data_IF_543566112588
#
_entry.id   IF_543566112588
#
_cell.length_a   1.000
_cell.length_b   1.000
_cell.length_c   1.000
_cell.angle_alpha   90.00
_cell.angle_beta   90.00
_cell.angle_gamma   90.00
#
_symmetry.space_group_name_H-M   'P 1'
#
loop_
_entity.id
_entity.type
_entity.pdbx_description
1 polymer ?
#
# COMPACT_ATOMS: atom_id res chain seq x y z
N UNK A 1 -2.46 12.69 28.82
CA UNK A 1 -3.65 12.01 27.59
C UNK A 1 -3.10 10.94 27.23
N UNK A 2 -3.66 10.28 27.38
CA UNK A 2 -3.85 8.52 26.79
C UNK A 2 -3.51 8.66 25.02
N UNK A 3 -2.06 8.47 23.96
CA UNK A 3 -2.55 8.87 23.11
C UNK A 3 -3.00 7.72 22.31
N UNK A 4 -3.89 8.17 21.27
CA UNK A 4 -4.88 7.92 19.95
C UNK A 4 -4.37 6.07 19.88
N UNK A 5 -5.86 5.54 20.10
CA UNK A 5 -5.49 3.94 19.75
C UNK A 5 -5.79 3.56 18.24
N UNK A 6 -4.76 2.80 18.08
CA UNK A 6 -4.59 2.77 16.37
C UNK A 6 -5.03 1.24 16.21
N UNK A 7 -5.30 0.89 15.30
CA UNK A 7 -5.84 -0.40 14.71
C UNK A 7 -5.33 -0.98 13.75
N UNK A 8 -4.47 -1.94 13.43
CA UNK A 8 -4.37 -2.55 12.07
C UNK A 8 -4.51 -3.85 11.39
N UNK A 9 -4.90 -3.57 10.49
CA UNK A 9 -5.04 -5.20 9.88
C UNK A 9 -4.43 -5.59 8.71
N UNK A 10 -3.86 -6.49 8.97
CA UNK A 10 -2.46 -7.17 8.12
C UNK A 10 -3.26 -8.33 7.63
N UNK A 11 -2.44 -8.68 6.33
CA UNK A 11 -2.43 -10.06 5.77
C UNK A 11 -1.56 -10.70 5.73
N UNK A 12 -0.35 -10.22 6.17
CA UNK A 12 1.35 -11.10 6.14
C UNK A 12 1.61 -10.75 7.48
N UNK A 13 2.20 -11.45 8.62
CA UNK A 13 2.50 -11.46 10.15
C UNK A 13 3.66 -10.84 10.19
N UNK A 14 4.77 -10.61 9.12
CA UNK A 14 5.80 -9.83 9.44
C UNK A 14 5.15 -8.33 9.11
N UNK A 15 4.42 -7.54 8.90
CA UNK A 15 4.11 -6.49 8.99
C UNK A 15 3.56 -5.97 9.95
N UNK A 16 3.22 -6.81 11.24
CA UNK A 16 2.55 -6.51 12.56
C UNK A 16 3.64 -5.48 13.14
N UNK A 17 5.05 -6.45 13.29
CA UNK A 17 6.39 -5.88 13.81
C UNK A 17 6.93 -4.53 12.62
N UNK A 18 7.01 -4.80 11.29
CA UNK A 18 7.23 -3.49 10.22
C UNK A 18 6.13 -2.35 11.19
N UNK A 19 4.75 -2.44 10.85
CA UNK A 19 4.65 -1.20 11.12
C UNK A 19 4.22 -0.81 12.65
N UNK A 20 4.31 -1.62 13.77
CA UNK A 20 4.70 -1.17 15.29
C UNK A 20 5.72 -0.26 15.70
N UNK A 21 6.77 -0.83 14.72
CA UNK A 21 8.26 -0.10 14.87
C UNK A 21 8.09 1.13 13.77
N UNK A 22 7.37 1.13 12.84
CA UNK A 22 7.43 2.49 12.02
C UNK A 22 6.84 3.41 12.91
N UNK A 23 5.82 3.29 13.28
CA UNK A 23 4.71 3.89 14.15
C UNK A 23 4.93 4.75 15.60
N UNK A 24 5.84 3.66 16.16
CA UNK A 24 6.78 4.60 17.60
C UNK A 24 8.24 4.77 16.99
N UNK A 25 8.68 5.25 15.38
CA UNK A 25 9.67 5.93 15.34
C UNK A 25 9.19 6.75 15.31
N UNK A 26 7.86 7.37 14.68
CA UNK A 26 6.89 8.43 14.46
C UNK A 26 6.82 9.30 15.64
N UNK A 27 7.11 8.64 16.78
CA UNK A 27 6.87 9.13 18.30
C UNK A 27 5.58 8.71 18.40
N UNK A 28 4.47 7.79 18.23
CA UNK A 28 3.42 7.53 18.51
C UNK A 28 3.23 6.62 20.00
N UNK A 29 3.18 7.37 20.89
CA UNK A 29 2.78 6.32 22.52
C UNK A 29 2.02 5.56 22.81
N UNK A 30 0.62 5.95 21.58
CA UNK A 30 -0.77 5.21 22.20
C UNK A 30 -0.68 3.72 21.72
N UNK A 31 -1.49 3.05 22.47
CA UNK A 31 -2.31 2.00 22.30
C UNK A 31 -1.84 1.08 20.46
N UNK A 32 -1.43 0.31 20.03
CA UNK A 32 -1.05 -0.40 18.82
C UNK A 32 -2.05 -1.70 18.89
N UNK A 33 -3.31 -2.38 18.40
CA UNK A 33 -3.75 -3.40 18.48
C UNK A 33 -4.08 -3.53 16.30
N UNK A 34 -3.49 -4.47 16.45
CA UNK A 34 -3.16 -5.90 15.33
C UNK A 34 -3.70 -6.89 15.44
N UNK A 35 -4.54 -7.05 14.20
CA UNK A 35 -5.50 -7.98 13.78
C UNK A 35 -4.52 -8.65 12.25
N UNK A 36 -4.26 -9.79 12.41
CA UNK A 36 -3.93 -10.78 11.14
C UNK A 36 -4.24 -12.24 10.87
N UNK A 37 -4.94 -11.75 9.49
CA UNK A 37 -5.73 -12.69 8.58
C UNK A 37 -4.75 -13.23 7.12
N UNK A 38 -4.01 -13.98 7.13
CA UNK A 38 -3.51 -14.19 6.03
C UNK A 38 -4.48 -15.02 5.02
N UNK A 39 -5.51 -15.42 5.43
CA UNK A 39 -6.60 -16.05 4.96
C UNK A 39 -7.12 -15.22 3.86
N UNK A 40 -7.28 -13.86 4.32
CA UNK A 40 -7.84 -12.80 3.23
C UNK A 40 -6.65 -12.20 2.03
N UNK A 41 -5.60 -12.62 1.99
CA UNK A 41 -4.73 -12.87 0.96
C UNK A 41 -4.81 -13.81 0.49
N UNK A 42 -4.82 -14.81 0.92
CA UNK A 42 -5.04 -16.20 0.09
C UNK A 42 -6.05 -16.57 -0.97
N UNK A 43 -7.03 -16.37 -0.34
CA UNK A 43 -8.27 -15.94 -1.36
C UNK A 43 -8.55 -14.96 -1.64
N UNK A 44 -7.73 -13.79 -2.00
CA UNK A 44 -7.46 -12.92 -2.99
C UNK A 44 -6.66 -13.56 -4.19
N UNK A 45 -6.48 -14.01 -3.87
CA UNK A 45 -4.92 -14.51 -4.91
C UNK A 45 -5.52 -15.79 -5.59
N UNK A 46 -6.32 -16.61 -4.58
CA UNK A 46 -7.18 -17.42 -5.34
C UNK A 46 -8.56 -17.13 -6.49
N UNK A 47 -9.55 -16.41 -6.13
CA UNK A 47 -10.02 -16.43 -6.79
C UNK A 47 -10.72 -14.60 -6.64
N UNK A 48 -10.21 -13.98 -6.55
CA UNK A 48 -9.85 -12.22 -6.21
C UNK A 48 -11.02 -12.04 -4.66
N UNK A 49 -11.43 -10.49 -5.21
CA UNK A 49 -12.14 -10.05 -3.52
C UNK A 49 -13.21 -10.41 -4.00
N UNK A 50 -14.26 -11.20 -3.60
CA UNK A 50 -15.63 -11.36 -3.17
C UNK A 50 -16.13 -11.25 -2.40
N UNK A 51 -17.13 -11.53 -2.38
CA UNK A 51 -18.56 -11.02 -1.03
C UNK A 51 -18.06 -11.76 0.28
N UNK A 52 -17.40 -12.88 0.48
CA UNK A 52 -16.64 -13.65 1.38
C UNK A 52 -15.58 -12.28 2.00
N UNK A 53 -14.37 -12.07 1.06
CA UNK A 53 -13.23 -11.34 1.58
C UNK A 53 -14.15 -10.23 1.64
N UNK A 54 -15.13 -9.63 1.16
CA UNK A 54 -15.21 -8.31 1.54
C UNK A 54 -16.20 -8.51 2.94
N UNK A 55 -17.00 -9.07 3.04
CA UNK A 55 -17.37 -9.37 4.62
C UNK A 55 -16.63 -10.40 5.85
N UNK A 56 -15.51 -10.26 5.45
CA UNK A 56 -14.54 -10.70 6.32
C UNK A 56 -13.42 -8.95 6.70
N UNK A 57 -13.78 -8.38 6.00
CA UNK A 57 -12.78 -7.13 5.90
C UNK A 57 -13.64 -6.48 6.91
N UNK A 58 -14.88 -6.21 6.55
CA UNK A 58 -15.70 -5.46 7.22
C UNK A 58 -15.69 -6.11 8.46
N UNK A 59 -16.07 -7.37 8.74
CA UNK A 59 -16.16 -7.90 10.16
C UNK A 59 -14.49 -7.44 11.05
N UNK A 60 -13.60 -7.50 10.54
CA UNK A 60 -12.54 -6.89 11.26
C UNK A 60 -12.42 -5.95 11.16
N UNK A 61 -12.72 -5.23 10.07
CA UNK A 61 -12.76 -3.30 10.74
C UNK A 61 -13.90 -3.21 11.53
N UNK A 62 -15.20 -3.33 11.59
CA UNK A 62 -15.69 -3.70 12.65
C UNK A 62 -15.24 -4.04 14.20
N UNK A 63 -14.63 -5.19 14.34
CA UNK A 63 -13.74 -5.31 14.98
C UNK A 63 -12.99 -4.48 16.23
N UNK A 64 -11.85 -3.77 14.97
CA UNK A 64 -11.07 -2.54 15.70
C UNK A 64 -11.99 -1.42 15.79
N UNK A 65 -12.93 -0.76 15.35
CA UNK A 65 -13.70 -0.10 15.54
C UNK A 65 -14.14 -0.07 17.20
N UNK A 66 -15.15 -1.16 17.17
CA UNK A 66 -15.28 -1.80 18.69
C UNK A 66 -14.12 -1.86 19.68
N UNK A 67 -13.39 -2.37 19.73
CA UNK A 67 -12.20 -2.19 20.45
C UNK A 67 -11.79 -0.98 20.72
N UNK A 68 -12.44 -0.11 20.23
CA UNK A 68 -12.03 1.59 20.58
C UNK A 68 -10.95 2.14 19.86
N UNK A 69 -10.84 1.75 18.61
CA UNK A 69 -9.51 2.15 17.29
C UNK A 69 -10.09 3.64 17.03
N UNK A 70 -9.55 4.65 17.47
CA UNK A 70 -9.27 6.08 16.90
C UNK A 70 -9.48 6.32 15.04
N UNK A 71 -8.24 5.13 14.97
CA UNK A 71 -8.21 5.19 13.52
C UNK A 71 -7.73 4.29 12.59
N UNK A 72 -8.05 3.21 11.66
CA UNK A 72 -7.84 2.22 11.53
C UNK A 72 -7.22 2.12 9.69
N UNK A 73 -5.61 1.24 9.97
CA UNK A 73 -5.11 1.33 8.68
C UNK A 73 -5.07 -0.08 8.18
N UNK A 74 -5.79 -0.46 6.90
CA UNK A 74 -5.41 -2.02 6.47
C UNK A 74 -4.14 -2.30 5.19
N UNK A 75 -3.68 -2.86 5.76
CA UNK A 75 -1.85 -2.80 4.89
C UNK A 75 -1.68 -3.83 3.86
N UNK A 76 -2.51 -4.40 3.29
CA UNK A 76 -2.81 -5.00 2.10
C UNK A 76 -3.46 -4.63 1.15
N UNK A 77 -2.88 -4.07 0.33
CA UNK A 77 -3.19 -3.15 -1.03
C UNK A 77 -4.59 -4.07 -1.87
N UNK A 78 -3.96 -5.85 -2.06
CA UNK A 78 -5.19 -6.64 -2.68
C UNK A 78 -6.35 -6.74 -2.37
N UNK A 79 -6.48 -6.04 -1.51
CA UNK A 79 -7.95 -5.98 -0.69
C UNK A 79 -8.49 -4.47 -0.34
N UNK A 80 -7.49 -3.55 -1.25
CA UNK A 80 -8.23 -1.96 -1.34
C UNK A 80 -9.48 -2.11 -0.97
N UNK A 81 -10.22 -2.56 -2.06
CA UNK A 81 -11.72 -2.32 -2.47
C UNK A 81 -12.44 -2.75 -1.47
N UNK A 82 -12.25 -3.69 -1.00
CA UNK A 82 -12.99 -3.96 -0.02
C UNK A 82 -12.98 -3.12 1.59
N UNK A 83 -11.61 -2.53 1.49
CA UNK A 83 -11.34 -1.56 2.42
C UNK A 83 -12.25 -0.45 2.15
N UNK A 84 -12.31 0.32 0.84
CA UNK A 84 -13.11 1.86 0.54
C UNK A 84 -14.32 1.25 1.08
N UNK A 85 -14.62 0.36 1.19
CA UNK A 85 -16.54 -0.44 1.15
C UNK A 85 -16.82 -0.38 2.69
N UNK A 86 -15.78 -0.95 3.61
CA UNK A 86 -15.67 -1.34 4.59
C UNK A 86 -15.73 0.08 5.19
N UNK A 87 -14.92 0.86 5.03
CA UNK A 87 -14.73 2.61 5.82
C UNK A 87 -16.10 3.07 5.56
N UNK A 88 -16.67 2.63 4.72
CA UNK A 88 -18.12 3.83 4.68
C UNK A 88 -19.48 2.70 5.52
N UNK A 89 -18.96 1.79 6.49
CA UNK A 89 -20.12 1.00 7.62
C UNK A 89 -19.49 1.17 9.05
N UNK A 90 -18.46 2.06 9.45
CA UNK A 90 -17.75 2.37 10.57
C UNK A 90 -17.59 3.70 10.55
N UNK A 91 -17.99 4.59 11.97
CA UNK A 91 -17.74 5.75 11.94
C UNK A 91 -16.35 6.65 12.35
N UNK A 92 -15.17 5.40 12.35
CA UNK A 92 -14.00 6.17 12.61
C UNK A 92 -12.95 5.91 11.32
N UNK A 93 -12.20 6.49 10.98
CA UNK A 93 -11.18 6.75 10.06
C UNK A 93 -10.83 5.13 9.38
N UNK A 94 -10.76 4.26 8.42
CA UNK A 94 -10.61 3.85 7.75
C UNK A 94 -9.58 3.65 6.74
N UNK A 95 -8.82 3.29 6.29
CA UNK A 95 -7.74 4.03 5.26
C UNK A 95 -7.01 2.98 4.90
N UNK A 96 -6.84 2.44 3.47
CA UNK A 96 -6.02 1.20 2.93
C UNK A 96 -4.34 2.18 2.33
N UNK A 97 -3.40 1.05 3.01
CA UNK A 97 -2.50 1.82 3.35
C UNK A 97 -1.62 2.25 1.74
N UNK A 98 -1.70 2.26 0.53
CA UNK A 98 -1.26 2.28 -1.02
C UNK A 98 -1.92 3.80 -1.27
N UNK A 99 -3.10 4.10 -0.43
CA UNK A 99 -3.87 5.33 -0.86
C UNK A 99 -2.91 6.77 -1.01
N UNK A 100 -2.35 7.06 0.06
CA UNK A 100 -1.03 8.20 -0.04
C UNK A 100 -0.21 8.05 -1.03
N UNK A 101 0.34 6.93 -1.33
CA UNK A 101 1.46 6.59 -2.35
C UNK A 101 1.18 6.98 -3.68
N UNK A 102 -0.36 6.50 -3.90
CA UNK A 102 -0.96 6.83 -5.19
C UNK A 102 -1.56 8.13 -5.89
N UNK A 103 -1.69 9.02 -4.46
CA UNK A 103 -1.95 10.71 -4.57
C UNK A 103 -0.25 10.70 -4.97
N UNK A 104 0.14 10.94 -4.03
CA UNK A 104 2.11 10.69 -4.09
C UNK A 104 2.82 10.47 -5.92
N UNK A 105 2.49 9.66 -6.36
CA UNK A 105 3.03 9.33 -7.49
C UNK A 105 2.20 9.68 -8.70
N UNK A 106 0.56 10.09 -8.83
CA UNK A 106 -0.14 11.22 -9.69
C UNK A 106 0.84 12.42 -9.66
N UNK A 107 1.13 12.88 -9.11
CA UNK A 107 1.66 13.99 -8.19
C UNK A 107 2.74 14.64 -8.51
N UNK A 108 4.01 13.63 -8.25
CA UNK A 108 4.99 13.43 -8.69
C UNK A 108 5.34 13.54 -9.87
N UNK A 109 4.87 12.08 -10.88
CA UNK A 109 4.86 11.89 -12.00
C UNK A 109 4.58 13.48 -13.24
N UNK A 110 3.13 14.16 -12.77
CA UNK A 110 2.79 15.51 -13.34
C UNK A 110 4.01 16.31 -13.28
N UNK A 111 4.48 16.65 -11.83
CA UNK A 111 5.23 17.49 -11.72
C UNK A 111 7.16 17.55 -12.80
N UNK A 112 7.66 16.09 -12.07
CA UNK A 112 8.35 15.84 -12.80
C UNK A 112 8.77 15.26 -14.70
N UNK A 113 7.46 15.20 -15.04
CA UNK A 113 7.26 14.54 -16.81
C UNK A 113 7.63 16.36 -17.58
N UNK A 114 8.19 16.01 -19.03
CA UNK A 114 8.53 17.33 -19.30
C UNK A 114 7.05 16.92 -20.04
N UNK A 115 6.96 18.69 -20.36
CA UNK A 115 5.70 19.61 -20.79
C UNK A 115 4.89 19.21 -22.10
N UNK A 116 5.82 18.34 -23.01
CA UNK A 116 5.33 17.60 -24.37
C UNK A 116 4.78 16.17 -24.86
N UNK A 117 5.36 15.65 -23.43
CA UNK A 117 4.95 14.25 -23.30
C UNK A 117 3.73 14.07 -22.42
N UNK A 118 3.13 13.04 -22.09
CA UNK A 118 1.99 12.68 -20.96
C UNK A 118 3.12 11.92 -19.47
N UNK A 119 2.67 11.72 -18.86
CA UNK A 119 3.56 11.70 -17.29
C UNK A 119 3.61 10.28 -17.45
N UNK A 120 4.56 9.19 -16.82
CA UNK A 120 4.27 8.12 -17.17
C UNK A 120 4.49 7.70 -15.61
N UNK A 121 3.67 6.88 -14.75
CA UNK A 121 3.36 6.05 -13.45
C UNK A 121 3.78 4.61 -13.96
N UNK A 122 5.16 3.83 -13.60
CA UNK A 122 5.10 2.64 -13.77
C UNK A 122 4.89 1.66 -11.98
N UNK A 123 3.69 0.90 -12.42
CA UNK A 123 3.52 0.17 -11.10
C UNK A 123 4.59 -1.08 -11.32
N UNK A 124 4.93 -1.75 -10.29
CA UNK A 124 5.90 -3.15 -10.28
C UNK A 124 5.04 -3.81 -9.15
N UNK A 125 4.73 -5.36 -8.93
CA UNK A 125 4.35 -5.99 -8.11
C UNK A 125 4.73 -7.38 -8.08
N UNK A 126 4.82 -8.22 -7.09
CA UNK A 126 5.15 -9.26 -7.45
C UNK A 126 4.21 -10.30 -7.71
N UNK A 127 2.87 -10.03 -7.53
CA UNK A 127 1.58 -11.19 -7.64
C UNK A 127 0.77 -10.10 -8.16
N UNK A 128 -0.58 -10.92 -9.35
CA UNK A 128 -1.30 -9.79 -10.12
C UNK A 128 -2.28 -9.76 -9.32
N UNK A 129 -2.79 -10.31 -7.84
CA UNK A 129 -3.62 -10.22 -6.82
C UNK A 129 -3.15 -8.52 -6.39
N UNK A 130 -2.54 -8.16 -6.45
CA UNK A 130 -1.70 -6.41 -6.12
C UNK A 130 -1.92 -5.64 -6.93
N UNK A 131 -1.48 -6.26 -7.95
CA UNK A 131 -1.11 -5.12 -9.20
C UNK A 131 -2.99 -4.59 -9.94
N UNK A 132 -3.47 -5.54 -10.09
CA UNK A 132 -5.09 -5.18 -9.93
C UNK A 132 -5.33 -4.15 -9.66
N UNK A 133 -5.97 -3.94 -8.18
CA UNK A 133 -6.15 -3.33 -7.52
C UNK A 133 -5.04 -2.03 -7.27
N UNK A 134 -4.06 -1.78 -7.16
CA UNK A 134 -3.43 -0.44 -7.05
C UNK A 134 -3.65 -0.05 -8.17
N UNK A 135 -3.12 -0.75 -9.80
CA UNK A 135 -3.55 -0.08 -10.85
C UNK A 135 -4.48 0.87 -10.73
N UNK A 136 -5.93 -0.27 -10.60
CA UNK A 136 -7.10 0.80 -10.61
C UNK A 136 -7.07 2.01 -9.29
N UNK A 137 -6.72 2.02 -8.52
CA UNK A 137 -6.34 2.75 -7.48
C UNK A 137 -5.85 4.07 -7.78
N UNK A 138 -4.60 3.42 -9.01
CA UNK A 138 -3.99 5.18 -9.62
C UNK A 138 -4.95 5.34 -10.94
N UNK A 139 -5.52 4.92 -11.42
CA UNK A 139 -6.43 4.76 -12.56
C UNK A 139 -7.86 6.47 -11.92
N UNK A 140 -7.89 5.67 -10.51
CA UNK A 140 -8.64 6.77 -10.36
C UNK A 140 -7.85 7.88 -9.69
N UNK A 141 -7.24 8.16 -9.46
CA UNK A 141 -6.07 9.44 -9.26
C UNK A 141 -6.03 10.34 -10.37
N UNK A 142 -5.55 9.07 -11.86
CA UNK A 142 -5.13 10.51 -13.21
C UNK A 142 -6.87 10.59 -12.98
N UNK A 143 -7.84 10.43 -13.01
CA UNK A 143 -8.95 11.09 -13.25
C UNK A 143 -9.00 12.53 -12.98
N UNK A 144 -8.48 12.52 -11.72
CA UNK A 144 -8.07 14.39 -11.41
C UNK A 144 -7.14 15.17 -11.48
N UNK A 145 -6.11 14.36 -12.29
CA UNK A 145 -4.87 15.03 -12.53
C UNK A 145 -4.89 16.48 -13.69
N UNK A 146 -4.61 17.16 -13.41
CA UNK A 146 -4.03 18.43 -14.45
C UNK A 146 -4.02 18.37 -15.80
N UNK A 147 -3.07 17.16 -16.01
CA UNK A 147 -2.50 16.55 -17.36
C UNK A 147 -2.61 15.13 -17.86
N UNK A 148 -2.66 14.35 -18.87
CA UNK A 148 -2.77 13.05 -19.08
C UNK A 148 -1.42 12.61 -18.43
N UNK A 149 -1.76 11.69 -17.86
CA UNK A 149 -0.60 10.53 -17.01
C UNK A 149 -0.93 8.89 -17.40
N UNK A 150 -0.24 8.35 -18.03
CA UNK A 150 -0.11 6.99 -18.68
C UNK A 150 0.41 5.97 -16.93
N UNK A 151 -0.07 5.10 -16.91
CA UNK A 151 -0.15 3.89 -15.81
C UNK A 151 0.32 2.94 -16.47
N UNK A 152 1.63 2.22 -16.37
CA UNK A 152 2.10 1.08 -17.01
C UNK A 152 2.36 0.31 -15.38
N UNK A 153 1.59 -1.08 -15.81
CA UNK A 153 1.47 -2.03 -14.70
C UNK A 153 2.40 -3.00 -15.00
N UNK A 154 3.37 -3.91 -14.37
CA UNK A 154 3.70 -5.18 -14.86
C UNK A 154 4.12 -5.85 -13.58
N UNK A 155 3.87 -7.51 -13.54
CA UNK A 155 4.33 -8.04 -12.57
C UNK A 155 5.78 -8.44 -12.54
N UNK A 156 6.62 -8.96 -11.46
CA UNK A 156 8.01 -8.83 -11.45
C UNK A 156 8.48 -10.95 -11.46
N UNK A 157 8.28 -11.49 -12.42
CA UNK A 157 8.07 -12.72 -12.59
C UNK A 157 9.12 -13.15 -12.47
N UNK A 158 8.78 -14.58 -10.99
CA UNK A 158 9.84 -15.42 -10.19
C UNK A 158 9.94 -14.73 -8.94
N UNK A 159 9.72 -13.39 -8.59
CA UNK A 159 9.85 -12.79 -7.58
C UNK A 159 9.30 -13.28 -6.02
N UNK A 160 7.94 -13.70 -6.67
CA UNK A 160 6.81 -14.06 -5.80
C UNK A 160 7.66 -15.88 -4.87
N UNK A 161 7.37 -16.35 -6.06
CA UNK A 161 7.78 -17.68 -5.80
C UNK A 161 9.63 -17.75 -5.18
N UNK A 162 10.22 -16.88 -5.47
CA UNK A 162 11.30 -17.04 -4.86
C UNK A 162 11.64 -16.87 -3.56
N UNK A 163 10.34 -15.47 -2.76
CA UNK A 163 9.97 -14.94 -1.64
C UNK A 163 9.53 -16.07 -1.16
N UNK A 164 8.28 -16.83 -1.38
CA UNK A 164 7.72 -18.00 -1.12
C UNK A 164 8.53 -19.10 -0.43
N UNK A 165 9.63 -19.48 -1.53
CA UNK A 165 10.63 -20.59 -0.92
C UNK A 165 11.93 -20.06 0.06
N UNK A 166 11.54 -18.47 0.62
CA UNK A 166 12.75 -18.14 1.33
C UNK A 166 14.08 -17.76 0.49
N UNK A 167 13.97 -17.76 -0.97
CA UNK A 167 15.29 -17.00 -1.30
C UNK A 167 14.85 -15.39 -1.72
N UNK A 168 15.29 -14.74 -0.31
CA UNK A 168 15.17 -13.34 -0.20
C UNK A 168 16.04 -12.99 -1.43
N UNK A 169 17.21 -12.92 -0.80
CA UNK A 169 18.35 -12.29 -1.85
C UNK A 169 17.64 -12.39 -3.51
N UNK A 170 17.21 -13.95 -4.43
CA UNK A 170 17.14 -13.32 -5.40
C UNK A 170 15.99 -12.38 -5.91
N UNK A 171 15.03 -12.83 -5.02
CA UNK A 171 13.57 -12.08 -4.88
C UNK A 171 14.14 -10.36 -5.09
N UNK A 172 14.97 -10.08 -4.09
CA UNK A 172 15.50 -8.33 -3.83
C UNK A 172 16.26 -8.24 -5.63
N UNK A 173 17.35 -9.48 -5.92
CA UNK A 173 17.45 -8.78 -6.79
C UNK A 173 16.34 -8.67 -8.44
N UNK A 174 15.60 -9.85 -8.45
CA UNK A 174 14.65 -9.29 -9.81
C UNK A 174 13.77 -8.30 -9.29
N UNK A 175 13.55 -7.90 -8.40
CA UNK A 175 12.87 -6.38 -8.26
C UNK A 175 13.51 -5.09 -8.63
N UNK A 176 14.61 -5.06 -8.00
CA UNK A 176 15.44 -4.57 -8.31
C UNK A 176 16.19 -4.23 -9.89
N UNK A 177 16.13 -5.61 -10.62
CA UNK A 177 16.45 -5.36 -12.10
C UNK A 177 15.08 -4.95 -12.65
N UNK A 178 14.00 -5.12 -12.15
CA UNK A 178 12.40 -4.64 -12.78
C UNK A 178 12.46 -3.06 -12.33
N UNK A 179 13.40 -2.59 -11.23
CA UNK A 179 13.50 -1.07 -10.86
C UNK A 179 13.41 -0.47 -12.18
N UNK A 180 15.07 -0.59 -12.17
CA UNK A 180 16.10 -0.19 -13.07
C UNK A 180 15.54 -0.35 -13.95
N UNK A 181 14.69 -1.15 -15.11
CA UNK A 181 14.66 -1.46 -16.29
C UNK A 181 13.16 -0.45 -16.48
N UNK A 182 12.39 -0.39 -15.42
CA UNK A 182 11.52 0.61 -15.33
C UNK A 182 11.99 2.20 -15.47
N UNK A 183 13.16 2.55 -14.82
CA UNK A 183 13.33 3.89 -14.94
C UNK A 183 13.66 4.37 -16.18
N UNK A 184 13.93 3.72 -16.81
CA UNK A 184 14.54 4.02 -18.33
C UNK A 184 13.11 5.26 -18.73
N UNK A 185 12.38 4.80 -18.67
CA UNK A 185 11.07 5.12 -19.48
C UNK A 185 9.75 6.04 -18.37
N UNK A 186 9.76 5.37 -16.88
CA UNK A 186 9.39 6.16 -16.07
C UNK A 186 9.20 7.43 -15.11
N UNK A 187 8.77 8.23 -14.76
CA UNK A 187 8.63 9.53 -14.25
C UNK A 187 8.88 9.35 -12.63
N UNK A 188 8.00 8.47 -12.14
CA UNK A 188 7.74 8.02 -10.48
C UNK A 188 7.73 6.42 -11.05
N UNK A 189 8.20 5.72 -10.22
CA UNK A 189 7.83 3.66 -9.92
C UNK A 189 7.16 4.11 -8.60
N UNK A 190 5.94 3.06 -8.94
CA UNK A 190 5.64 2.06 -7.33
C UNK A 190 5.52 1.08 -7.36
N UNK A 191 6.42 0.29 -6.24
CA UNK A 191 6.08 -1.06 -5.89
C UNK A 191 5.25 -1.17 -4.39
N UNK A 192 4.52 -1.70 -5.65
CA UNK A 192 2.59 -1.87 -5.51
C UNK A 192 2.64 -3.06 -3.80
N UNK A 193 3.72 -3.50 -3.08
CA UNK A 193 3.90 -4.59 -2.05
C UNK A 193 4.99 -3.75 -1.15
N UNK A 194 5.00 -4.07 -0.15
CA UNK A 194 5.79 -3.05 1.54
C UNK A 194 6.72 -4.28 1.34
N UNK A 195 6.63 -5.52 0.66
CA UNK A 195 7.95 -6.53 0.58
C UNK A 195 8.94 -6.21 -0.17
N UNK A 196 8.34 -5.58 -1.30
CA UNK A 196 9.40 -4.82 -2.30
C UNK A 196 10.60 -3.67 -2.31
N UNK A 197 10.01 -2.97 -0.91
CA UNK A 197 10.97 -1.90 -0.48
C UNK A 197 12.68 -2.02 -0.20
N UNK A 198 12.82 -3.20 0.73
CA UNK A 198 14.10 -3.54 0.77
C UNK A 198 14.91 -3.74 -0.42
N UNK A 199 14.23 -3.69 -2.25
CA UNK A 199 14.73 -4.04 -3.33
C UNK A 199 15.25 -2.61 -3.71
N UNK A 200 14.40 -1.78 -3.48
CA UNK A 200 14.96 -0.41 -3.85
C UNK A 200 16.39 0.35 -2.92
N UNK A 201 16.45 -0.25 -1.52
CA UNK A 201 17.03 0.39 -0.96
C UNK A 201 18.48 0.34 -1.52
N UNK A 202 19.50 1.16 -1.71
CA UNK A 202 20.45 1.19 -2.28
C UNK A 202 20.90 1.47 -3.81
N UNK A 203 19.82 1.49 -4.36
CA UNK A 203 19.65 1.68 -6.00
C UNK A 203 19.58 3.61 -6.22
N UNK A 204 20.77 3.43 -7.25
CA UNK A 204 20.84 5.24 -7.27
C UNK A 204 20.41 5.57 -8.52
N UNK A 205 19.25 6.30 -8.77
CA UNK A 205 18.23 6.10 -9.29
C UNK A 205 17.83 7.66 -9.19
N UNK A 206 17.65 8.33 -10.19
CA UNK A 206 17.04 10.07 -10.46
C UNK A 206 15.61 9.46 -10.21
N UNK A 207 14.52 8.28 -11.02
CA UNK A 207 13.42 8.47 -10.30
C UNK A 207 12.84 8.15 -9.07
N UNK A 208 12.31 8.75 -8.66
CA UNK A 208 11.40 8.21 -7.47
C UNK A 208 10.55 6.89 -7.37
N UNK A 209 11.04 6.02 -6.30
CA UNK A 209 10.55 5.05 -6.02
C UNK A 209 10.12 5.32 -5.28
N UNK A 210 8.24 4.68 -4.82
CA UNK A 210 7.35 5.26 -3.75
C UNK A 210 6.84 3.47 -3.45
N UNK A 211 7.28 3.68 -1.76
CA UNK A 211 6.33 2.48 -1.20
C UNK A 211 5.44 2.68 -0.10
N UNK A 212 4.07 1.83 0.28
CA UNK A 212 3.49 2.80 0.74
C UNK A 212 3.67 2.65 1.99
N UNK A 213 4.12 1.91 3.06
CA UNK A 213 4.34 1.37 4.59
C UNK A 213 4.45 3.06 5.55
N UNK A 214 5.54 4.17 4.98
CA UNK A 214 5.73 4.77 5.31
C UNK A 214 4.40 6.43 5.39
N UNK A 215 4.02 6.35 3.98
CA UNK A 215 2.75 7.34 3.57
C UNK A 215 1.60 6.64 4.51
N UNK A 216 1.51 5.27 4.38
CA UNK A 216 0.44 4.77 5.11
C UNK A 216 0.22 4.87 6.42
N UNK A 217 1.19 5.06 7.08
CA UNK A 217 1.60 5.25 8.71
C UNK A 217 1.51 6.57 8.37
N UNK A 218 2.02 7.34 8.10
CA UNK A 218 1.96 8.79 8.47
C UNK A 218 0.29 9.48 8.07
N UNK A 219 -0.46 9.07 7.35
CA UNK A 219 -1.65 8.85 6.78
C UNK A 219 -2.46 8.67 8.24
N UNK A 220 -2.40 7.96 8.40
CA UNK A 220 -3.37 7.11 9.98
C UNK A 220 -2.98 7.90 10.70
N UNK A 221 -1.83 8.64 11.48
CA UNK A 221 -1.24 9.62 12.41
C UNK A 221 -2.24 10.79 12.17
N UNK A 222 -2.10 10.80 10.56
CA UNK A 222 -2.54 12.68 10.26
C UNK A 222 -4.10 12.31 10.47
N UNK A 223 -4.92 11.35 10.23
CA UNK A 223 -6.10 10.86 10.73
C UNK A 223 -6.80 11.22 11.94
N UNK A 224 -6.06 10.70 12.57
CA UNK A 224 -6.39 10.72 14.63
C UNK A 224 -6.13 12.10 14.99
N UNK A 225 -5.10 13.17 14.37
CA UNK A 225 -5.30 14.33 14.62
C UNK A 225 -6.02 15.58 13.91
N UNK A 226 -7.03 15.14 13.20
CA UNK A 226 -8.20 15.64 12.51
C UNK A 226 -9.30 15.30 13.69
N UNK A 227 -9.32 14.27 14.42
CA UNK A 227 -10.49 14.07 15.27
C UNK A 227 -10.72 14.97 15.99
N UNK A 228 -11.77 15.46 16.59
CA UNK A 228 -12.25 16.43 17.70
C UNK A 228 -11.91 15.88 18.89
N UNK A 229 -11.55 16.93 20.04
CA UNK A 229 -10.61 16.73 21.07
C UNK A 229 -12.11 16.38 21.79
#
# INVERSE_FOLDING_TARGET
>A
MSGARLGLLHTVPALAVTFDDLLKRTGHDGDIVHVVDAGLLSGAIAHGVDDEIRAEVLRHVQHLADDGADAILVTCSSIGEAVEEAAGRVDVPVLRVDATMADEAVALAVERAPADRAARVAVLATLAATLGPTGRLLESRVAGADRPVEVASRVVDGAAAARSGGDQATHDRLVGEAITAAAADADVIVLAQASMAAAAAGLDLDVPVLTSPEGGAAALLAAVRKLPA
#
